data_IF_841646752317
#
_entry.id   IF_841646752317
#
_cell.length_a   1.000
_cell.length_b   1.000
_cell.length_c   1.000
_cell.angle_alpha   90.00
_cell.angle_beta   90.00
_cell.angle_gamma   90.00
#
_symmetry.space_group_name_H-M   'P 1'
#
loop_
_entity.id
_entity.type
_entity.pdbx_description
1 polymer ?
#
# COMPACT_ATOMS: atom_id res chain seq x y z
N UNK A 1 -27.92 59.93 6.99
CA UNK A 1 -27.29 59.16 7.77
C UNK A 1 -27.42 57.43 7.89
N UNK A 2 -27.08 56.81 6.19
CA UNK A 2 -27.01 55.26 6.84
C UNK A 2 -26.06 54.82 7.51
N UNK A 3 -26.69 53.80 7.88
CA UNK A 3 -25.61 53.42 8.54
C UNK A 3 -25.56 52.01 7.59
N UNK A 4 -24.01 51.42 7.70
CA UNK A 4 -23.19 50.23 7.04
C UNK A 4 -23.84 48.97 7.51
N UNK A 5 -24.68 48.15 7.00
CA UNK A 5 -24.35 46.83 7.11
C UNK A 5 -23.12 45.90 6.72
N UNK A 6 -22.58 46.00 7.51
CA UNK A 6 -21.17 44.88 6.86
C UNK A 6 -21.57 43.06 6.95
N UNK A 7 -21.79 42.89 5.82
CA UNK A 7 -21.59 41.11 5.94
C UNK A 7 -20.72 40.46 6.14
N UNK A 8 -20.42 39.48 7.07
CA UNK A 8 -19.36 39.24 7.64
C UNK A 8 -19.22 37.57 6.99
N UNK A 9 -18.61 37.79 5.61
CA UNK A 9 -18.44 36.10 5.38
C UNK A 9 -17.91 35.06 6.47
N UNK A 10 -18.35 33.88 6.85
CA UNK A 10 -18.09 33.37 7.86
C UNK A 10 -17.57 32.00 6.81
N UNK A 11 -16.09 32.39 6.94
CA UNK A 11 -15.41 30.77 6.17
C UNK A 11 -15.93 29.92 7.21
N UNK A 12 -16.56 29.45 6.57
CA UNK A 12 -16.82 27.43 7.31
C UNK A 12 -15.49 26.47 7.65
N UNK A 13 -15.44 26.30 8.60
CA UNK A 13 -13.77 25.26 8.82
C UNK A 13 -14.64 23.83 8.55
N UNK A 14 -13.23 23.76 8.11
CA UNK A 14 -13.50 21.98 7.39
C UNK A 14 -13.99 21.06 8.58
N UNK A 15 -15.25 20.33 8.45
CA UNK A 15 -16.03 19.43 9.16
C UNK A 15 -14.43 18.52 9.58
N UNK A 16 -14.85 17.62 10.79
CA UNK A 16 -14.24 16.35 11.45
C UNK A 16 -14.12 15.29 10.30
N UNK A 17 -13.17 15.27 8.78
CA UNK A 17 -13.32 14.07 8.25
C UNK A 17 -11.82 12.89 8.56
N UNK A 18 -11.30 14.18 9.75
CA UNK A 18 -10.43 13.70 10.17
C UNK A 18 -9.90 12.29 11.41
N UNK A 19 -11.01 11.99 11.94
CA UNK A 19 -11.15 11.70 13.28
C UNK A 19 -11.91 10.51 13.68
N UNK A 20 -12.49 10.36 12.32
CA UNK A 20 -13.59 8.83 12.28
C UNK A 20 -12.53 7.84 11.74
N UNK A 21 -11.73 8.02 11.67
CA UNK A 21 -10.34 6.60 11.53
C UNK A 21 -10.03 5.88 12.47
N UNK A 22 -9.72 6.75 13.46
CA UNK A 22 -9.47 6.06 14.95
C UNK A 22 -10.32 4.96 15.95
N UNK A 23 -10.44 4.01 16.26
CA UNK A 23 -11.00 3.88 16.73
C UNK A 23 -12.38 2.77 16.80
N UNK A 24 -12.37 1.87 15.76
CA UNK A 24 -13.21 1.22 15.82
C UNK A 24 -12.43 -0.46 16.47
N UNK A 25 -12.39 -0.73 17.38
CA UNK A 25 -12.04 -2.48 18.07
C UNK A 25 -13.37 -3.24 17.40
N UNK A 26 -12.08 -4.00 16.88
CA UNK A 26 -13.22 -5.06 16.80
C UNK A 26 -13.99 -5.86 17.40
N UNK A 27 -15.89 -5.80 17.15
CA UNK A 27 -16.28 -6.67 18.19
C UNK A 27 -16.67 -7.63 16.67
N UNK A 28 -16.13 -8.83 17.15
CA UNK A 28 -16.52 -10.61 16.84
C UNK A 28 -18.35 -10.66 17.18
N UNK A 29 -19.43 -10.53 16.19
CA UNK A 29 -20.34 -11.68 16.53
C UNK A 29 -21.12 -11.61 15.41
N UNK A 30 -21.30 -11.56 14.18
CA UNK A 30 -22.64 -12.66 13.87
C UNK A 30 -22.11 -13.96 13.40
N UNK A 31 -22.42 -14.93 13.50
CA UNK A 31 -22.82 -16.56 13.27
C UNK A 31 -23.62 -16.84 12.21
N UNK A 32 -22.95 -16.52 11.03
CA UNK A 32 -23.67 -17.05 9.43
C UNK A 32 -22.88 -17.70 9.08
N UNK A 33 -23.99 -18.88 8.69
CA UNK A 33 -23.01 -20.29 7.97
C UNK A 33 -22.58 -19.95 6.62
N UNK A 34 -20.50 -20.04 6.63
CA UNK A 34 -20.13 -19.50 5.29
C UNK A 34 -19.75 -20.67 4.93
N UNK A 35 -19.93 -20.50 3.46
CA UNK A 35 -19.42 -22.07 2.46
C UNK A 35 -18.38 -22.43 2.65
N UNK A 36 -17.87 -23.67 2.81
CA UNK A 36 -16.21 -24.55 3.33
C UNK A 36 -15.02 -23.74 2.37
N UNK A 37 -14.64 -23.17 2.76
CA UNK A 37 -12.95 -22.22 2.85
C UNK A 37 -12.22 -23.54 2.17
N UNK A 38 -11.71 -22.99 0.86
CA UNK A 38 -10.48 -24.13 0.90
C UNK A 38 -9.77 -24.26 2.08
N UNK A 39 -9.62 -25.19 2.77
CA UNK A 39 -8.76 -25.61 3.53
C UNK A 39 -6.81 -25.70 2.91
N UNK A 40 -6.10 -24.48 2.86
CA UNK A 40 -4.80 -25.47 2.67
C UNK A 40 -4.20 -26.00 4.00
N UNK A 41 -3.76 -27.31 3.46
CA UNK A 41 -3.20 -27.91 4.32
C UNK A 41 -2.04 -27.42 5.52
N UNK A 42 -2.41 -27.41 6.56
CA UNK A 42 -1.68 -27.16 7.80
C UNK A 42 -0.18 -27.75 7.55
N UNK A 43 0.04 -28.10 6.74
CA UNK A 43 1.83 -28.57 6.58
C UNK A 43 2.86 -28.33 5.81
N UNK A 44 2.72 -27.01 5.26
CA UNK A 44 3.69 -26.28 4.34
C UNK A 44 3.97 -24.80 5.80
N UNK A 45 5.02 -25.66 6.46
CA UNK A 45 5.61 -24.35 7.39
C UNK A 45 6.37 -23.86 6.01
N UNK A 46 6.20 -22.37 6.83
CA UNK A 46 6.71 -21.61 5.48
C UNK A 46 8.37 -21.10 6.37
N UNK A 47 9.54 -20.77 4.99
CA UNK A 47 10.84 -20.70 5.61
C UNK A 47 11.22 -19.42 6.09
N UNK A 48 11.49 -19.11 7.56
CA UNK A 48 11.63 -17.83 7.95
C UNK A 48 12.77 -17.14 6.50
N UNK A 49 12.62 -15.95 6.12
CA UNK A 49 13.36 -14.94 5.25
C UNK A 49 14.75 -15.19 5.94
N UNK A 50 15.82 -16.11 4.58
CA UNK A 50 17.13 -15.63 5.24
C UNK A 50 18.04 -14.25 4.60
N UNK A 51 19.35 -14.00 5.05
CA UNK A 51 19.84 -13.09 4.58
C UNK A 51 20.96 -13.01 5.54
N UNK A 52 22.02 -12.82 4.28
CA UNK A 52 22.95 -13.00 5.44
C UNK A 52 23.64 -11.27 5.65
N UNK A 53 22.23 -10.11 5.71
CA UNK A 53 22.29 -8.96 5.89
C UNK A 53 22.07 -8.80 7.97
N UNK A 54 23.25 -8.26 8.82
CA UNK A 54 22.73 -8.49 10.04
C UNK A 54 21.67 -7.01 10.50
N UNK A 55 21.55 -6.45 9.93
CA UNK A 55 20.55 -5.02 9.22
C UNK A 55 20.46 -3.87 8.12
N UNK A 56 20.00 -2.47 8.46
CA UNK A 56 19.95 -2.15 7.32
C UNK A 56 21.05 -2.10 6.12
N UNK A 57 21.45 -2.15 4.77
CA UNK A 57 22.19 -2.31 3.86
C UNK A 57 23.07 -0.66 4.04
N UNK A 58 24.13 -1.19 4.31
CA UNK A 58 25.72 -0.34 4.14
C UNK A 58 25.17 0.93 3.34
N UNK A 59 24.67 0.61 2.08
CA UNK A 59 24.98 1.67 1.11
C UNK A 59 23.21 1.69 0.84
N UNK A 60 22.52 1.90 1.46
CA UNK A 60 20.58 2.19 1.52
C UNK A 60 21.05 3.49 1.20
N UNK A 61 21.64 4.22 1.87
CA UNK A 61 22.03 5.85 2.41
C UNK A 61 22.07 6.29 1.03
N UNK A 62 23.22 5.78 0.29
CA UNK A 62 23.83 6.16 -0.96
C UNK A 62 23.00 6.24 -2.15
N UNK A 63 22.38 4.91 -1.94
CA UNK A 63 21.03 4.73 -3.06
C UNK A 63 20.07 5.60 -3.30
N UNK A 64 19.75 5.86 -2.26
CA UNK A 64 18.48 6.80 -1.70
C UNK A 64 18.44 7.89 -2.12
N UNK A 65 19.78 8.82 -1.68
CA UNK A 65 20.02 9.87 -2.03
C UNK A 65 19.95 10.04 -3.78
N UNK A 66 20.51 9.49 -3.96
CA UNK A 66 20.75 9.52 -5.83
C UNK A 66 19.48 9.19 -6.40
N UNK A 67 18.87 8.54 -5.64
CA UNK A 67 17.56 8.08 -6.92
C UNK A 67 16.36 9.95 -6.12
N UNK A 68 16.43 10.14 -4.97
CA UNK A 68 15.83 11.87 -4.45
C UNK A 68 16.02 13.10 -5.77
N UNK A 69 17.90 12.71 -6.05
CA UNK A 69 18.41 13.81 -6.39
C UNK A 69 18.08 13.65 -8.30
N UNK A 70 17.10 12.59 -8.62
CA UNK A 70 17.23 12.27 -9.99
C UNK A 70 15.46 11.92 -10.17
N UNK A 71 15.49 12.01 -11.08
CA UNK A 71 13.88 11.12 -12.10
C UNK A 71 14.34 10.42 -12.55
N UNK A 72 13.88 9.15 -11.95
CA UNK A 72 13.20 8.08 -12.91
C UNK A 72 12.47 8.26 -14.38
N UNK A 73 13.70 8.30 -15.68
CA UNK A 73 12.73 8.45 -16.88
C UNK A 73 12.44 6.98 -17.35
N UNK A 74 12.39 5.85 -16.95
CA UNK A 74 12.56 4.39 -17.16
C UNK A 74 11.04 4.13 -18.39
N UNK A 75 11.25 3.93 -19.05
CA UNK A 75 9.32 3.90 -20.09
C UNK A 75 8.63 3.22 -19.47
N UNK A 76 7.43 3.91 -19.36
CA UNK A 76 6.39 3.07 -19.08
C UNK A 76 5.63 2.31 -20.13
N UNK A 77 5.54 0.91 -19.44
CA UNK A 77 4.78 0.11 -20.29
C UNK A 77 3.98 -0.04 -21.30
N UNK A 78 3.19 -0.61 -22.45
CA UNK A 78 2.42 -0.30 -22.72
C UNK A 78 0.93 -0.85 -21.94
N UNK A 79 0.99 -1.66 -21.96
CA UNK A 79 0.13 -2.27 -21.25
C UNK A 79 -0.07 -2.36 -20.02
N UNK A 80 0.77 -1.39 -19.13
CA UNK A 80 0.45 -0.70 -17.61
C UNK A 80 -0.09 0.89 -18.47
N UNK A 81 0.37 1.41 -19.06
CA UNK A 81 -0.42 2.58 -19.95
C UNK A 81 -1.94 2.48 -20.35
N UNK A 82 -1.92 1.16 -20.88
CA UNK A 82 -3.57 1.01 -21.19
C UNK A 82 -4.28 0.73 -20.16
N UNK A 83 -4.13 -0.01 -19.32
CA UNK A 83 -4.40 -0.56 -17.98
C UNK A 83 -4.96 0.56 -17.20
N UNK A 84 -4.32 1.74 -16.91
CA UNK A 84 -4.51 3.10 -16.57
C UNK A 84 -5.32 3.60 -16.88
N UNK A 85 -5.88 4.20 -18.12
CA UNK A 85 -6.38 4.86 -18.64
C UNK A 85 -7.72 4.49 -19.00
N UNK A 86 -7.51 3.07 -18.86
CA UNK A 86 -9.08 2.12 -19.02
C UNK A 86 -9.71 2.53 -17.13
N UNK A 87 -9.20 2.69 -16.06
CA UNK A 87 -9.11 2.34 -14.96
C UNK A 87 -9.30 3.80 -14.84
N UNK A 88 -8.86 5.18 -15.28
CA UNK A 88 -9.22 6.28 -14.65
C UNK A 88 -10.68 6.56 -16.01
N UNK A 89 -10.63 6.28 -17.01
CA UNK A 89 -11.90 6.55 -17.70
C UNK A 89 -13.26 5.85 -17.03
N UNK A 90 -13.35 4.79 -16.04
CA UNK A 90 -14.13 3.91 -15.51
C UNK A 90 -14.32 4.44 -14.04
N UNK A 91 -13.21 5.20 -13.11
CA UNK A 91 -13.26 5.52 -11.78
C UNK A 91 -13.81 6.64 -11.70
N UNK A 92 -15.12 6.68 -10.43
CA UNK A 92 -15.22 7.21 -9.66
C UNK A 92 -14.56 8.63 -8.94
N UNK A 93 -14.34 9.51 -9.70
CA UNK A 93 -13.36 10.63 -8.95
C UNK A 93 -14.01 11.05 -7.70
N UNK A 94 -15.31 11.18 -7.22
CA UNK A 94 -15.51 11.41 -5.59
C UNK A 94 -15.54 10.27 -4.94
N UNK A 95 -15.43 9.13 -5.42
CA UNK A 95 -15.26 8.10 -4.08
C UNK A 95 -13.06 7.91 -4.37
N UNK A 96 -12.98 8.07 -3.18
CA UNK A 96 -11.68 8.03 -2.46
C UNK A 96 -10.89 6.66 -3.07
N UNK A 97 -9.54 6.38 -3.64
CA UNK A 97 -8.73 5.88 -3.89
C UNK A 97 -7.76 5.60 -3.19
N UNK A 98 -8.08 4.28 -2.79
CA UNK A 98 -7.18 3.07 -1.80
C UNK A 98 -6.44 1.89 -2.91
N UNK A 99 -5.17 2.07 -2.67
CA UNK A 99 -4.17 1.33 -3.69
C UNK A 99 -4.03 0.24 -3.09
N UNK A 100 -3.91 -0.80 -3.71
CA UNK A 100 -3.20 -2.45 -3.33
C UNK A 100 -2.05 -3.42 -3.96
N UNK A 101 -0.99 -2.15 -4.08
CA UNK A 101 0.23 -2.85 -5.13
C UNK A 101 0.92 -3.98 -4.73
N UNK A 102 0.91 -4.80 -5.83
CA UNK A 102 1.29 -6.15 -5.82
C UNK A 102 0.56 -7.18 -5.00
N UNK A 103 -1.03 -6.57 -5.53
CA UNK A 103 -2.17 -7.75 -5.21
C UNK A 103 -1.85 -8.84 -5.00
N UNK A 104 -1.35 -9.45 -5.81
CA UNK A 104 -1.19 -10.85 -6.64
C UNK A 104 -2.35 -11.39 -6.96
N UNK A 105 -3.11 -12.41 -6.35
CA UNK A 105 -4.35 -12.68 -6.78
C UNK A 105 -5.74 -11.59 -6.56
N UNK A 106 -5.82 -10.58 -5.77
CA UNK A 106 -6.50 -10.04 -5.13
C UNK A 106 -7.58 -10.02 -4.47
N UNK A 107 -7.02 -11.13 -3.26
CA UNK A 107 -7.67 -11.55 -2.11
C UNK A 107 -7.10 -10.39 -0.93
N UNK A 108 -6.42 -9.74 -0.71
CA UNK A 108 -6.26 -8.55 -0.32
C UNK A 108 -7.29 -7.77 -0.95
N UNK A 109 -7.36 -7.02 -2.18
CA UNK A 109 -8.06 -6.06 -2.44
C UNK A 109 -9.32 -6.47 -1.96
N UNK A 110 -9.94 -7.42 -2.47
CA UNK A 110 -10.73 -8.01 -1.73
C UNK A 110 -11.13 -7.45 -0.60
N UNK A 111 -10.40 -7.54 0.61
CA UNK A 111 -10.55 -8.02 1.89
C UNK A 111 -10.55 -6.34 2.26
N UNK A 112 -9.60 -5.60 1.67
CA UNK A 112 -9.16 -4.10 1.73
C UNK A 112 -10.75 -3.54 1.06
N UNK A 113 -11.35 -3.75 0.30
CA UNK A 113 -13.14 -3.32 -0.71
C UNK A 113 -13.81 -3.61 0.55
N UNK A 114 -13.83 -4.76 1.46
CA UNK A 114 -14.98 -5.07 2.27
C UNK A 114 -14.97 -3.89 3.60
N UNK A 115 -13.42 -3.85 3.98
CA UNK A 115 -13.43 -2.81 5.17
C UNK A 115 -13.46 -1.17 4.31
N UNK A 116 -13.48 -0.81 3.55
CA UNK A 116 -13.46 0.03 2.90
C UNK A 116 -15.05 0.66 2.29
N UNK A 117 -16.12 0.43 2.32
CA UNK A 117 -17.46 0.23 1.09
C UNK A 117 -17.70 1.63 0.49
N UNK A 118 -17.11 2.79 0.86
CA UNK A 118 -17.08 3.92 0.33
C UNK A 118 -15.73 4.36 -0.07
N UNK A 119 -15.23 3.34 -0.59
CA UNK A 119 -13.84 3.80 -1.54
C UNK A 119 -13.66 2.84 -2.77
N UNK A 120 -13.16 3.54 -3.97
CA UNK A 120 -12.66 2.42 -4.83
C UNK A 120 -11.29 1.94 -4.32
N UNK A 121 -11.25 0.39 -4.60
CA UNK A 121 -10.40 -0.31 -3.97
C UNK A 121 -9.54 -0.83 -5.29
N UNK A 122 -8.02 -0.36 -5.97
CA UNK A 122 -7.68 -0.79 -6.68
C UNK A 122 -6.54 -1.68 -6.50
N UNK A 123 -6.58 -2.88 -6.75
CA UNK A 123 -5.69 -4.15 -7.12
C UNK A 123 -4.50 -3.58 -8.17
N UNK A 124 -2.90 -4.12 -7.95
CA UNK A 124 -2.58 -3.72 -9.17
C UNK A 124 -1.68 -4.81 -9.32
N UNK A 125 -1.11 -5.69 -10.03
CA UNK A 125 -0.09 -6.70 -9.98
C UNK A 125 0.09 -7.11 -11.36
N UNK A 126 1.42 -7.35 -12.18
CA UNK A 126 2.08 -7.37 -13.19
C UNK A 126 1.68 -9.22 -13.52
N UNK A 127 1.63 -9.61 -13.15
CA UNK A 127 1.23 -10.97 -13.34
C UNK A 127 -0.41 -11.30 -13.82
N UNK A 128 -0.72 -11.47 -14.81
CA UNK A 128 -1.75 -12.36 -15.55
C UNK A 128 -2.12 -13.27 -14.75
N UNK A 129 -1.30 -14.42 -14.59
CA UNK A 129 -1.41 -15.98 -14.01
C UNK A 129 -2.04 -15.77 -12.46
N UNK A 130 -1.52 -14.65 -12.09
CA UNK A 130 -1.77 -14.07 -10.01
C UNK A 130 -3.25 -13.92 -10.47
N UNK A 131 -3.38 -12.80 -11.30
CA UNK A 131 -4.74 -12.46 -11.49
C UNK A 131 -6.15 -13.26 -11.54
N UNK A 132 -5.55 -14.01 -12.46
CA UNK A 132 -6.66 -14.86 -13.10
C UNK A 132 -7.21 -15.87 -11.89
N UNK A 133 -6.02 -16.03 -11.09
CA UNK A 133 -6.65 -17.53 -9.86
C UNK A 133 -7.65 -16.53 -8.67
N UNK A 134 -7.90 -15.43 -9.02
CA UNK A 134 -9.08 -14.94 -7.84
C UNK A 134 -10.19 -16.08 -7.84
N UNK A 135 -10.77 -16.29 -7.10
CA UNK A 135 -12.10 -16.81 -6.87
C UNK A 135 -13.26 -16.29 -5.65
N UNK A 136 -12.72 -15.54 -5.22
CA UNK A 136 -13.80 -14.52 -4.75
C UNK A 136 -14.77 -13.45 -5.70
N UNK A 137 -16.15 -13.43 -4.86
CA UNK A 137 -17.18 -12.66 -5.22
C UNK A 137 -16.63 -11.00 -5.87
N UNK A 138 -16.64 -10.52 -7.12
CA UNK A 138 -16.11 -8.85 -7.27
C UNK A 138 -17.05 -8.02 -6.13
N UNK A 139 -16.64 -7.08 -5.67
CA UNK A 139 -17.20 -6.33 -5.03
C UNK A 139 -17.56 -4.96 -5.86
N UNK A 140 -18.41 -4.04 -6.10
CA UNK A 140 -18.87 -3.23 -6.46
C UNK A 140 -17.88 -1.85 -6.60
N UNK A 141 -17.10 -1.75 -5.62
CA UNK A 141 -15.98 -0.84 -4.93
C UNK A 141 -14.51 -1.14 -5.21
N UNK A 142 -14.44 -2.80 -6.07
CA UNK A 142 -12.84 -3.13 -6.11
C UNK A 142 -12.90 -3.59 -7.81
N UNK A 143 -11.69 -3.05 -7.93
CA UNK A 143 -11.30 -2.57 -9.18
C UNK A 143 -10.31 -3.93 -9.26
N UNK A 144 -9.12 -4.45 -10.34
CA UNK A 144 -8.25 -5.64 -10.16
C UNK A 144 -7.50 -4.91 -11.77
N UNK A 145 -6.33 -4.60 -11.69
CA UNK A 145 -5.12 -4.20 -12.92
C UNK A 145 -4.28 -4.95 -13.24
N UNK A 146 -4.20 -5.91 -14.58
CA UNK A 146 -2.67 -5.94 -14.80
C UNK A 146 -1.70 -5.19 -15.54
N UNK A 147 -1.13 -4.21 -14.35
CA UNK A 147 -0.05 -3.33 -14.71
C UNK A 147 1.11 -3.58 -13.79
N UNK A 148 2.28 -2.86 -14.01
CA UNK A 148 3.27 -2.50 -13.18
C UNK A 148 3.09 -1.66 -12.30
N UNK A 149 3.54 -2.41 -10.73
CA UNK A 149 2.87 -0.89 -9.86
C UNK A 149 3.77 0.49 -9.89
N UNK A 150 5.14 -0.09 -10.31
CA UNK A 150 5.98 1.58 -10.31
C UNK A 150 5.72 2.63 -11.32
N UNK A 151 5.03 2.18 -12.79
CA UNK A 151 4.26 2.89 -13.85
C UNK A 151 3.42 3.29 -13.47
N UNK A 152 1.99 2.57 -12.59
CA UNK A 152 0.65 2.97 -12.12
C UNK A 152 1.26 4.05 -11.37
N UNK A 153 2.20 4.49 -10.26
CA UNK A 153 2.42 5.12 -9.17
C UNK A 153 2.88 6.41 -9.79
N UNK A 154 4.02 6.35 -11.25
CA UNK A 154 4.45 7.07 -11.78
C UNK A 154 3.07 7.84 -12.94
N UNK A 155 2.25 7.28 -13.23
CA UNK A 155 1.10 7.84 -13.89
C UNK A 155 -0.04 9.04 -13.05
N UNK A 156 0.04 7.89 -11.74
CA UNK A 156 -1.09 8.88 -10.94
C UNK A 156 -0.67 9.68 -10.10
N UNK A 157 0.78 9.98 -10.25
CA UNK A 157 2.07 11.45 -9.58
C UNK A 157 1.71 12.59 -10.67
N UNK A 158 1.95 11.62 -11.97
CA UNK A 158 2.05 12.97 -12.86
C UNK A 158 0.03 13.32 -13.05
N UNK A 159 -0.64 12.58 -12.94
CA UNK A 159 -1.44 13.38 -12.92
C UNK A 159 -2.21 14.23 -12.01
N UNK A 160 -1.54 13.64 -10.76
CA UNK A 160 -1.95 14.79 -9.87
C UNK A 160 -3.10 14.01 -9.07
N UNK A 161 -2.83 12.51 -8.95
CA UNK A 161 -3.70 11.81 -8.14
C UNK A 161 -3.42 11.17 -6.74
N UNK A 162 -4.09 11.40 -6.08
CA UNK A 162 -3.27 11.39 -4.21
C UNK A 162 -4.62 10.16 -3.76
N UNK A 163 -3.96 8.69 -3.79
CA UNK A 163 -4.49 7.62 -3.12
C UNK A 163 -4.87 8.24 -1.77
N UNK A 164 -6.47 8.16 -1.10
CA UNK A 164 -6.04 8.32 0.40
C UNK A 164 -5.16 6.98 1.27
N UNK A 165 -5.40 6.03 0.79
CA UNK A 165 -4.38 5.12 1.37
C UNK A 165 -3.75 4.25 0.68
N UNK A 166 -2.45 3.17 0.28
CA UNK A 166 -1.86 2.68 0.07
C UNK A 166 -1.38 1.32 0.59
N UNK A 167 -1.59 0.62 -0.16
CA UNK A 167 -1.24 -0.72 0.87
C UNK A 167 0.50 -1.35 0.56
N UNK A 168 1.06 -1.94 0.82
CA UNK A 168 2.20 -2.58 0.09
C UNK A 168 2.13 -3.92 0.79
N UNK A 169 1.77 -5.22 0.67
CA UNK A 169 1.56 -6.05 1.59
C UNK A 169 2.25 -7.24 0.94
N UNK A 170 3.18 -7.35 1.85
CA UNK A 170 4.35 -8.59 1.91
C UNK A 170 5.20 -8.70 0.14
N UNK A 171 5.46 -7.74 0.19
CA UNK A 171 6.46 -6.97 -1.09
C UNK A 171 7.59 -8.42 -0.94
N UNK A 172 8.16 -8.47 -2.19
CA UNK A 172 9.30 -9.70 -2.37
C UNK A 172 10.25 -8.66 -2.20
N UNK A 173 10.97 -9.76 -0.80
CA UNK A 173 11.81 -9.12 0.17
C UNK A 173 13.21 -9.34 -0.81
N UNK A 174 13.59 -10.12 -1.62
CA UNK A 174 15.27 -9.78 -2.55
C UNK A 174 16.03 -9.75 -1.21
N UNK A 175 16.57 -10.91 -0.50
CA UNK A 175 16.84 -11.08 1.07
C UNK A 175 18.68 -10.97 0.61
N UNK A 176 19.46 -10.99 -0.94
CA UNK A 176 20.33 -11.01 -1.08
C UNK A 176 20.97 -9.32 -0.67
N UNK A 177 22.08 -9.01 -0.10
CA UNK A 177 22.64 -7.75 -0.30
C UNK A 177 22.53 -7.05 -2.04
N UNK A 178 23.10 -7.55 -2.36
CA UNK A 178 23.12 -7.15 -4.08
C UNK A 178 21.98 -6.78 -4.69
N UNK A 179 20.88 -7.72 -4.58
CA UNK A 179 19.46 -7.05 -4.66
C UNK A 179 18.99 -5.71 -4.33
N UNK A 180 19.66 -4.80 -3.10
CA UNK A 180 18.73 -3.71 -2.79
C UNK A 180 18.19 -3.12 -3.50
N UNK A 181 18.38 -2.72 -5.10
CA UNK A 181 18.02 -2.07 -5.43
C UNK A 181 16.35 -2.59 -6.44
N UNK A 182 16.21 -3.76 -6.08
CA UNK A 182 15.03 -4.86 -6.36
C UNK A 182 14.34 -4.75 -5.02
N UNK A 183 14.68 -3.82 -4.40
CA UNK A 183 13.31 -3.38 -3.24
C UNK A 183 13.12 -2.19 -3.62
N UNK A 184 11.60 -2.12 -3.12
CA UNK A 184 10.97 -0.79 -3.25
C UNK A 184 11.85 0.61 -3.24
N UNK A 185 11.79 0.26 -1.55
CA UNK A 185 12.58 1.67 -0.97
C UNK A 185 14.57 1.39 -1.80
N UNK A 186 14.89 0.87 -2.33
CA UNK A 186 16.00 0.86 -3.07
C UNK A 186 15.75 1.26 -4.52
N UNK A 187 14.91 1.28 -4.45
CA UNK A 187 14.37 1.34 -6.42
C UNK A 187 14.06 2.53 -6.57
N UNK A 188 14.89 3.13 -8.10
CA UNK A 188 14.59 4.41 -8.41
C UNK A 188 12.94 5.53 -8.32
N UNK A 189 11.73 4.61 -8.17
CA UNK A 189 10.80 5.03 -8.18
C UNK A 189 10.40 5.59 -7.37
N UNK A 190 11.01 4.98 -6.16
CA UNK A 190 11.02 5.53 -4.57
C UNK A 190 10.28 6.93 -4.80
N UNK A 191 11.03 7.80 -4.32
CA UNK A 191 10.49 9.45 -4.33
C UNK A 191 8.86 9.67 -4.61
N UNK A 192 9.13 9.13 -6.29
CA UNK A 192 7.54 9.33 -6.82
C UNK A 192 6.43 8.21 -5.70
N UNK A 193 6.78 7.52 -5.66
CA UNK A 193 5.82 6.56 -4.17
C UNK A 193 5.91 7.66 -3.48
N UNK A 194 6.39 7.65 -2.77
CA UNK A 194 6.54 9.10 -1.18
C UNK A 194 6.04 10.46 -1.84
N UNK A 195 5.72 10.91 -3.21
CA UNK A 195 4.65 12.22 -3.64
C UNK A 195 3.27 11.59 -3.63
N UNK A 196 2.78 10.29 -3.63
CA UNK A 196 1.29 10.30 -3.92
C UNK A 196 0.82 10.63 -3.15
N UNK A 197 1.03 11.17 -2.11
CA UNK A 197 0.46 11.47 -0.82
C UNK A 197 -0.41 10.23 0.02
N UNK A 198 -1.45 10.15 0.54
CA UNK A 198 -2.29 9.74 1.69
C UNK A 198 -1.79 8.96 2.74
N UNK A 199 -2.06 7.87 3.11
CA UNK A 199 -1.37 7.06 3.97
C UNK A 199 -0.47 5.95 3.88
N UNK A 200 0.30 5.44 3.93
CA UNK A 200 1.21 4.03 3.02
C UNK A 200 1.16 3.44 4.30
N UNK A 201 0.75 1.70 4.22
CA UNK A 201 0.79 0.96 5.26
C UNK A 201 1.92 -0.26 4.43
N UNK A 202 3.01 -1.00 5.09
CA UNK A 202 3.65 -1.57 4.70
C UNK A 202 3.25 -3.15 5.67
N UNK A 203 3.73 -3.54 5.21
CA UNK A 203 3.11 -5.17 5.98
C UNK A 203 4.66 -6.37 5.66
N UNK A 204 5.22 -6.97 6.05
CA UNK A 204 6.41 -8.11 5.60
C UNK A 204 6.80 -8.76 6.70
N UNK A 205 6.87 -9.52 6.65
CA UNK A 205 7.67 -11.11 7.95
C UNK A 205 9.14 -10.59 7.58
N UNK A 206 10.26 -9.75 7.24
CA UNK A 206 11.10 -9.56 7.40
C UNK A 206 11.58 -8.20 7.91
N UNK A 207 11.85 -8.14 9.28
CA UNK A 207 12.25 -7.24 10.01
C UNK A 207 12.90 -5.72 9.11
N UNK A 208 14.39 -6.20 8.62
CA UNK A 208 15.62 -5.48 8.10
C UNK A 208 14.73 -5.04 7.10
N UNK A 209 13.89 -5.13 6.26
CA UNK A 209 12.72 -4.76 5.03
C UNK A 209 12.11 -3.49 5.38
N UNK A 210 11.38 -3.66 6.39
CA UNK A 210 10.34 -2.73 6.94
C UNK A 210 11.39 -1.35 7.59
N UNK A 211 12.70 -2.02 8.16
CA UNK A 211 13.36 -1.30 8.40
C UNK A 211 14.09 0.03 7.75
N UNK A 212 14.71 -0.57 6.89
CA UNK A 212 15.11 -0.12 5.54
C UNK A 212 14.34 0.89 5.07
N UNK A 213 13.23 0.63 4.67
CA UNK A 213 11.94 0.90 4.26
C UNK A 213 11.59 3.05 4.79
N UNK A 214 11.77 2.66 6.15
CA UNK A 214 11.57 3.62 7.39
C UNK A 214 12.73 4.19 7.02
N UNK A 215 14.18 3.57 7.11
CA UNK A 215 15.32 4.71 7.00
C UNK A 215 15.21 5.33 5.90
N UNK A 216 14.85 4.83 4.32
CA UNK A 216 14.61 5.67 3.09
C UNK A 216 13.82 6.52 3.00
N UNK A 217 12.44 6.11 3.64
CA UNK A 217 11.68 7.38 3.88
C UNK A 217 12.53 8.72 4.61
N UNK A 218 12.68 8.45 5.48
CA UNK A 218 13.33 9.55 6.69
C UNK A 218 14.97 10.37 5.89
N UNK A 219 15.34 9.65 5.18
CA UNK A 219 16.83 10.26 3.62
C UNK A 219 15.46 10.94 3.20
N UNK A 220 14.60 10.41 2.54
CA UNK A 220 13.72 11.50 1.62
C UNK A 220 12.71 12.47 2.71
N UNK A 221 12.91 13.05 3.48
CA UNK A 221 12.25 13.78 3.89
C UNK A 221 10.84 13.52 5.08
N UNK A 222 10.81 12.65 4.96
CA UNK A 222 9.23 12.18 5.37
C UNK A 222 9.38 11.61 7.42
N UNK A 223 8.78 12.36 8.35
CA UNK A 223 8.51 12.16 9.52
C UNK A 223 8.45 10.53 9.50
N UNK A 224 9.02 9.20 10.33
CA UNK A 224 8.98 8.29 10.06
C UNK A 224 8.95 7.90 11.31
N UNK A 225 7.39 7.04 11.40
CA UNK A 225 7.22 6.72 12.93
C UNK A 225 8.14 5.36 13.05
N UNK A 226 7.89 4.25 14.34
CA UNK A 226 8.53 3.23 14.17
C UNK A 226 8.31 2.19 13.78
N UNK A 227 8.76 1.21 13.10
CA UNK A 227 8.43 -0.31 13.07
C UNK A 227 7.64 -0.60 14.02
N UNK A 228 6.28 -1.53 13.99
CA UNK A 228 6.00 -2.01 14.45
C UNK A 228 6.06 -3.47 14.49
N UNK A 229 6.09 -4.71 15.58
CA UNK A 229 5.76 -5.92 15.56
C UNK A 229 4.19 -6.11 15.76
N UNK A 230 3.75 -6.89 15.02
CA UNK A 230 2.03 -7.14 15.39
C UNK A 230 1.63 -8.39 15.51
N UNK A 231 0.20 -8.80 16.62
CA UNK A 231 -0.34 -10.24 16.71
C UNK A 231 -1.24 -10.10 15.17
N UNK A 232 -1.36 -10.77 14.33
CA UNK A 232 -2.88 -11.21 13.60
C UNK A 232 -3.97 -11.74 14.36
N UNK A 233 -4.69 -10.87 14.14
CA UNK A 233 -6.27 -10.64 14.27
C UNK A 233 -7.46 -11.24 12.90
N UNK A 234 -6.95 -10.69 11.58
CA UNK A 234 -7.60 -10.77 10.58
C UNK A 234 -6.12 -10.70 9.51
N UNK A 235 -6.49 -11.40 8.88
CA UNK A 235 -5.36 -11.62 7.62
C UNK A 235 -5.78 -11.19 6.54
N UNK A 236 -5.26 -10.10 5.92
CA UNK A 236 -5.32 -9.11 4.48
C UNK A 236 -4.66 -9.79 3.46
N UNK A 237 -3.52 -10.90 3.70
CA UNK A 237 -3.29 -11.78 2.54
C UNK A 237 -3.33 -13.28 2.91
N UNK A 238 -3.47 -14.02 1.84
CA UNK A 238 -3.04 -15.21 2.21
C UNK A 238 -1.06 -15.73 2.28
N UNK A 239 -0.87 -15.21 2.49
CA UNK A 239 0.70 -14.68 3.17
C UNK A 239 0.96 -14.48 4.46
N UNK A 240 0.23 -13.44 4.83
CA UNK A 240 -0.08 -12.83 6.23
C UNK A 240 -0.67 -13.99 7.02
N UNK A 241 -2.13 -15.16 6.61
CA UNK A 241 -2.29 -16.31 7.01
C UNK A 241 -1.51 -17.05 7.45
N UNK A 242 -0.41 -17.36 6.72
CA UNK A 242 0.57 -18.62 6.70
C UNK A 242 1.54 -18.62 7.15
N UNK A 243 2.33 -16.96 7.40
CA UNK A 243 3.52 -16.53 8.30
C UNK A 243 2.89 -16.37 8.90
N UNK A 244 1.78 -16.65 9.50
CA UNK A 244 1.46 -16.21 11.17
C UNK A 244 1.33 -17.59 11.72
N UNK A 245 0.67 -18.62 11.15
CA UNK A 245 0.76 -19.56 10.98
C UNK A 245 1.82 -20.76 11.55
N UNK A 246 2.65 -20.12 10.51
CA UNK A 246 4.47 -20.79 10.71
C UNK A 246 5.02 -19.65 11.97
N UNK A 247 4.52 -18.97 12.76
CA UNK A 247 5.16 -18.67 13.82
C UNK A 247 6.26 -17.21 13.47
N UNK A 248 6.14 -16.83 12.49
CA UNK A 248 6.72 -15.93 11.81
C UNK A 248 6.49 -14.60 12.36
N UNK A 249 7.50 -13.45 12.94
CA UNK A 249 7.00 -12.40 13.01
C UNK A 249 6.79 -11.30 12.35
N UNK A 250 5.71 -10.37 12.36
CA UNK A 250 4.75 -9.92 11.60
C UNK A 250 5.42 -8.39 11.65
N UNK A 251 5.75 -7.86 10.89
CA UNK A 251 6.01 -6.28 10.88
C UNK A 251 5.20 -5.28 10.09
N UNK A 252 4.72 -4.26 11.00
CA UNK A 252 3.82 -2.97 10.00
C UNK A 252 4.29 -1.58 10.46
N UNK A 253 4.60 -1.02 8.90
CA UNK A 253 5.11 0.40 8.97
C UNK A 253 4.07 1.06 8.14
N UNK A 254 3.29 2.24 9.19
CA UNK A 254 2.49 2.96 8.57
C UNK A 254 2.70 4.45 8.37
N UNK A 255 3.34 5.31 7.49
CA UNK A 255 3.60 6.51 7.12
C UNK A 255 2.61 7.71 6.08
N UNK A 256 2.57 8.44 6.90
CA UNK A 256 1.62 9.60 6.38
C UNK A 256 2.39 10.32 5.15
N UNK A 257 1.97 10.28 3.77
CA UNK A 257 2.57 10.62 2.88
C UNK A 257 2.23 12.12 2.60
N UNK A 258 1.35 12.79 3.60
CA UNK A 258 1.47 14.02 3.48
C UNK A 258 3.00 15.33 4.00
N UNK A 259 3.16 16.08 2.70
CA UNK A 259 4.22 17.27 3.47
C UNK A 259 4.15 18.16 4.47
N UNK A 260 4.78 17.44 5.54
CA UNK A 260 4.42 18.59 6.61
C UNK A 260 4.42 20.49 5.80
N UNK A 261 3.77 21.00 5.94
CA UNK A 261 3.62 22.70 5.53
C UNK A 261 4.41 23.04 6.63
#
# INVERSE_FOLDING_TARGET
>A
MPGHLGIILGFAQPGPLAQVVEHRAFNPLVEGSSPSRPTIPLNSQSSVVRSNQPGAHRRLAAVVERHRESNWLGPIHPASRSAYAAFIAGWDKDSPLVLDSGCGTGWSTARIAEYNPNCTVLGIDQSAARLGRFREPELSNMRRVRARAEDFWRLLAADGIRPARHFLLYPNPWPKAAHLRRRWHGHPVFPQLLSLGGQLELRTNWGIYAEEFRLAAGICGMATPPVVSFSLSSPLTPFERKYAASGHRLYRFCLNLEKGK
#
